data_IF_918248381570
#
_entry.id   IF_918248381570
#
_cell.length_a   1.000
_cell.length_b   1.000
_cell.length_c   1.000
_cell.angle_alpha   90.00
_cell.angle_beta   90.00
_cell.angle_gamma   90.00
#
_symmetry.space_group_name_H-M   'P 1'
#
loop_
_entity.id
_entity.type
_entity.pdbx_description
1 polymer ?
#
# COMPACT_ATOMS: atom_id res chain seq x y z
N UNK A 1 -1.23 -31.59 3.76
CA UNK A 1 -0.64 -30.22 3.98
C UNK A 1 -1.84 -28.95 4.47
N UNK A 2 -1.96 -28.40 5.09
CA UNK A 2 -2.84 -27.62 5.86
C UNK A 2 -3.09 -26.90 5.05
N UNK A 3 -4.07 -26.18 4.27
CA UNK A 3 -3.95 -24.99 4.07
C UNK A 3 -4.15 -24.41 4.59
N UNK A 4 -3.16 -23.28 5.29
CA UNK A 4 -3.39 -22.15 6.14
C UNK A 4 -3.03 -21.02 5.21
N UNK A 5 -4.61 -20.44 5.28
CA UNK A 5 -5.12 -18.99 4.70
C UNK A 5 -3.79 -18.14 5.17
N UNK A 6 -3.18 -16.81 3.93
CA UNK A 6 -2.53 -16.08 4.46
C UNK A 6 -3.05 -15.26 5.00
N UNK A 7 -2.20 -14.57 6.27
CA UNK A 7 -2.86 -13.33 6.89
C UNK A 7 -2.53 -12.35 6.85
N UNK A 8 -2.72 -10.81 6.97
CA UNK A 8 -1.53 -9.89 7.06
C UNK A 8 -1.73 -9.73 8.41
N UNK A 9 -0.43 -9.72 9.41
CA UNK A 9 -0.49 -9.60 10.73
C UNK A 9 -0.41 -7.81 10.90
N UNK A 10 0.23 -7.40 9.94
CA UNK A 10 0.82 -5.88 10.25
C UNK A 10 1.18 -5.24 8.71
N UNK A 11 1.21 -3.77 8.60
CA UNK A 11 1.35 -3.43 7.45
C UNK A 11 2.17 -2.14 7.92
N UNK A 12 3.16 -1.33 7.22
CA UNK A 12 3.68 -0.57 7.51
C UNK A 12 4.22 0.82 5.95
N UNK A 13 3.35 1.99 6.37
CA UNK A 13 3.60 2.64 5.16
C UNK A 13 4.60 2.73 5.05
N UNK A 14 5.47 3.15 5.81
CA UNK A 14 7.07 3.52 5.47
C UNK A 14 6.65 5.16 5.15
N UNK A 15 5.84 5.71 6.19
CA UNK A 15 5.77 7.15 5.65
C UNK A 15 5.85 8.63 6.79
N UNK A 16 7.29 7.97 7.56
CA UNK A 16 8.25 8.41 7.87
C UNK A 16 8.59 10.01 7.21
N UNK A 17 8.42 11.18 7.59
CA UNK A 17 9.28 12.14 6.88
C UNK A 17 10.60 12.20 6.02
N UNK A 18 11.67 11.57 7.08
CA UNK A 18 12.53 10.95 6.91
C UNK A 18 12.88 9.25 5.99
N UNK A 19 12.06 8.99 5.55
CA UNK A 19 12.16 7.62 4.84
C UNK A 19 11.57 7.74 3.52
N UNK A 20 11.87 6.55 2.73
CA UNK A 20 12.26 6.78 1.15
C UNK A 20 11.03 7.18 0.30
N UNK A 21 9.49 6.97 1.07
CA UNK A 21 8.09 7.28 0.26
C UNK A 21 8.49 9.05 0.17
N UNK A 22 8.75 9.56 1.42
CA UNK A 22 8.12 10.72 1.53
C UNK A 22 9.62 11.87 0.99
N UNK A 23 10.68 11.27 0.97
CA UNK A 23 11.81 12.17 0.21
C UNK A 23 11.69 11.76 -1.00
N UNK A 24 11.64 10.34 -1.73
CA UNK A 24 11.05 10.48 -3.16
C UNK A 24 9.77 11.01 -3.73
N UNK A 25 8.90 11.82 -3.15
CA UNK A 25 7.96 11.62 -3.71
C UNK A 25 7.65 13.69 -3.34
N UNK A 26 8.91 13.75 -3.05
CA UNK A 26 9.58 15.37 -2.65
C UNK A 26 7.63 16.00 -1.63
N UNK A 27 7.69 14.72 -0.37
CA UNK A 27 6.76 15.12 0.53
C UNK A 27 6.99 15.33 2.37
N UNK A 28 8.66 15.33 2.31
CA UNK A 28 9.02 15.38 3.64
C UNK A 28 8.86 16.37 4.26
N UNK A 29 8.32 17.67 4.04
CA UNK A 29 8.24 18.79 4.58
C UNK A 29 6.69 19.20 5.09
N UNK A 30 5.78 18.41 4.49
CA UNK A 30 4.45 18.19 5.14
C UNK A 30 4.45 18.00 6.49
N UNK A 31 3.75 18.68 7.57
CA UNK A 31 3.58 17.98 9.28
C UNK A 31 3.10 16.57 8.86
N UNK A 32 3.10 16.44 10.12
CA UNK A 32 2.45 14.85 10.35
C UNK A 32 3.05 13.68 10.22
N UNK A 33 2.91 12.45 10.68
CA UNK A 33 3.56 11.29 9.75
C UNK A 33 2.79 10.26 8.96
N UNK A 34 1.61 10.75 8.70
CA UNK A 34 0.99 10.34 7.35
C UNK A 34 1.27 10.31 6.30
N UNK A 35 0.99 8.67 5.41
CA UNK A 35 1.46 8.84 3.80
C UNK A 35 1.12 10.03 2.90
N UNK A 36 1.87 10.66 2.00
CA UNK A 36 1.95 11.73 1.55
C UNK A 36 2.82 11.24 0.12
N UNK A 37 2.20 10.85 -0.94
CA UNK A 37 3.16 10.53 -2.34
C UNK A 37 1.88 10.87 -3.21
N UNK A 38 2.57 11.42 -4.62
CA UNK A 38 2.75 11.91 -5.80
C UNK A 38 2.21 10.44 -6.57
N UNK A 39 1.15 10.94 -7.45
CA UNK A 39 0.80 10.11 -8.50
C UNK A 39 1.73 10.15 -9.99
N UNK A 40 2.03 8.35 -10.63
CA UNK A 40 3.02 8.47 -11.37
C UNK A 40 4.28 8.10 -10.93
N UNK A 41 4.01 8.18 -9.59
CA UNK A 41 6.24 7.25 -9.03
C UNK A 41 5.11 6.07 -7.86
N UNK A 42 6.47 5.30 -7.96
CA UNK A 42 6.16 3.88 -7.33
C UNK A 42 6.58 4.49 -5.89
N UNK A 43 5.91 4.24 -4.59
CA UNK A 43 5.96 3.94 -3.30
C UNK A 43 5.96 2.30 -3.19
N UNK A 44 6.50 2.50 -1.93
CA UNK A 44 6.66 1.19 -0.72
C UNK A 44 5.85 0.60 0.26
N UNK A 45 5.49 -0.14 0.60
CA UNK A 45 4.71 -0.50 1.74
C UNK A 45 5.03 -1.99 2.31
N UNK A 46 5.31 -2.64 3.52
CA UNK A 46 6.27 -3.28 3.98
C UNK A 46 4.38 -4.25 4.96
N UNK A 47 4.51 -5.51 4.97
CA UNK A 47 3.46 -6.40 5.44
C UNK A 47 4.29 -7.81 5.86
N UNK A 48 3.90 -7.91 7.27
CA UNK A 48 4.28 -8.88 7.64
C UNK A 48 2.88 -9.95 7.68
N UNK A 49 3.49 -11.02 7.45
CA UNK A 49 2.12 -12.69 6.84
C UNK A 49 2.08 -13.48 7.99
N UNK A 50 1.22 -13.99 8.36
CA UNK A 50 1.14 -15.02 9.09
C UNK A 50 2.64 -16.32 9.23
N UNK A 51 2.55 -16.09 7.60
CA UNK A 51 3.40 -17.33 6.79
C UNK A 51 4.02 -16.54 5.60
N UNK A 52 5.55 -17.51 5.09
CA UNK A 52 5.90 -17.40 3.84
C UNK A 52 4.94 -17.04 2.76
N UNK A 53 4.82 -15.73 2.06
CA UNK A 53 3.92 -15.60 1.12
C UNK A 53 4.60 -16.70 -0.21
N UNK A 54 3.84 -17.81 -1.19
CA UNK A 54 3.80 -18.32 -1.83
C UNK A 54 3.48 -18.15 -3.10
N UNK A 55 3.86 -17.41 -4.21
CA UNK A 55 3.41 -17.17 -5.29
C UNK A 55 2.44 -17.79 -6.20
N UNK A 56 2.56 -19.07 -6.04
CA UNK A 56 2.26 -20.44 -7.51
C UNK A 56 0.88 -20.52 -6.39
N UNK A 57 0.00 -20.23 -5.00
CA UNK A 57 -1.07 -20.44 -4.42
C UNK A 57 -1.39 -19.71 -3.70
N UNK A 58 -0.48 -18.53 -3.49
CA UNK A 58 -1.28 -17.25 -2.48
C UNK A 58 -1.73 -15.95 -3.49
N UNK A 59 -2.80 -14.85 -3.35
CA UNK A 59 -3.15 -13.93 -4.35
C UNK A 59 -3.56 -13.09 -3.39
N UNK A 60 -2.82 -11.64 -3.58
CA UNK A 60 -2.64 -10.70 -2.87
C UNK A 60 -3.18 -9.17 -3.51
N UNK A 61 -4.19 -8.67 -3.32
CA UNK A 61 -4.90 -7.61 -3.99
C UNK A 61 -4.64 -6.44 -3.38
N UNK A 62 -4.29 -5.29 -3.25
CA UNK A 62 -4.00 -3.76 -2.75
C UNK A 62 -5.29 -3.06 -3.17
N UNK A 63 -6.44 -2.51 -2.43
CA UNK A 63 -7.17 -1.65 -2.86
C UNK A 63 -7.31 -0.66 -2.11
N UNK A 64 -6.84 0.70 -2.63
CA UNK A 64 -6.82 2.00 -2.25
C UNK A 64 -8.29 2.71 -3.08
N UNK A 65 -9.15 2.83 -2.03
CA UNK A 65 -10.73 3.16 -2.16
C UNK A 65 -10.29 4.92 -1.82
N UNK A 66 -11.16 5.83 -2.08
CA UNK A 66 -11.11 7.34 -1.84
C UNK A 66 -12.85 7.69 -2.07
N UNK A 67 -13.60 8.70 -1.05
CA UNK A 67 -15.06 9.09 -1.22
C UNK A 67 -15.86 8.27 -0.61
N UNK A 68 -16.91 7.99 -0.56
CA UNK A 68 -17.96 7.25 -0.44
C UNK A 68 -19.18 6.58 -2.00
N UNK A 69 -18.43 7.11 -2.62
CA UNK A 69 -19.28 6.81 -4.29
C UNK A 69 -18.04 6.21 -4.81
N UNK A 70 -18.03 4.57 -4.66
CA UNK A 70 -16.80 3.76 -5.81
C UNK A 70 -17.88 3.70 -7.21
N UNK A 71 -17.79 4.69 -7.91
CA UNK A 71 -18.36 5.02 -9.19
C UNK A 71 -17.50 5.03 -9.73
N UNK A 72 -16.37 3.27 -10.51
CA UNK A 72 -15.75 2.81 -10.72
C UNK A 72 -16.56 3.05 -12.61
N UNK A 73 -16.76 4.13 -12.80
CA UNK A 73 -17.16 4.18 -14.23
C UNK A 73 -16.09 5.22 -15.24
N UNK A 74 -14.90 4.18 -15.91
CA UNK A 74 -14.28 5.01 -17.16
C UNK A 74 -14.75 5.61 -17.69
N UNK A 75 -14.56 7.06 -17.40
CA UNK A 75 -15.10 8.56 -18.94
C UNK A 75 -13.79 7.82 -19.59
N UNK A 76 -14.05 7.29 -20.26
CA UNK A 76 -12.96 7.48 -21.81
C UNK A 76 -13.26 8.71 -22.34
N UNK A 77 -11.81 9.15 -22.74
CA UNK A 77 -11.79 10.07 -23.73
C UNK A 77 -11.61 9.65 -25.31
#
# INVERSE_FOLDING_TARGET
HSDIKVLVQSVDLLSSKTGQNRVEHHTDLYDGDEMIIRRGQTFQIEMELNRPFNASTDKLHLDLKTGTVTCCTRRGR
#
